data_IF_352135512949
#
_entry.id   IF_352135512949
#
_cell.length_a   1.000
_cell.length_b   1.000
_cell.length_c   1.000
_cell.angle_alpha   90.00
_cell.angle_beta   90.00
_cell.angle_gamma   90.00
#
_symmetry.space_group_name_H-M   'P 1'
#
loop_
_entity.id
_entity.type
_entity.pdbx_description
1 polymer ?
2 non-polymer ?
3 non-polymer ?
#
# COMPACT_ATOMS: atom_id res chain seq x y z
N UNK A 44 22.05 -14.96 6.61
CA UNK A 44 21.74 -15.83 5.49
C UNK A 44 22.44 -15.36 4.22
N UNK A 45 21.94 -15.80 3.07
CA UNK A 45 22.48 -15.38 1.79
C UNK A 45 22.29 -13.89 1.58
N UNK A 46 23.03 -13.33 0.64
CA UNK A 46 23.00 -11.88 0.41
C UNK A 46 21.60 -11.42 -0.01
N UNK A 47 20.98 -12.13 -0.94
CA UNK A 47 19.66 -11.71 -1.41
C UNK A 47 18.58 -11.86 -0.37
N UNK A 48 18.65 -12.86 0.52
CA UNK A 48 17.68 -12.92 1.61
C UNK A 48 17.95 -11.89 2.68
N UNK A 49 19.21 -11.52 2.89
CA UNK A 49 19.50 -10.36 3.74
C UNK A 49 18.87 -9.10 3.18
N UNK A 50 18.97 -8.91 1.86
CA UNK A 50 18.30 -7.79 1.21
C UNK A 50 16.78 -7.89 1.40
N UNK A 51 16.23 -9.09 1.28
CA UNK A 51 14.79 -9.26 1.45
C UNK A 51 14.35 -8.89 2.86
N UNK A 52 15.11 -9.29 3.88
CA UNK A 52 14.73 -8.98 5.26
C UNK A 52 14.83 -7.49 5.52
N UNK A 53 15.93 -6.86 5.05
CA UNK A 53 16.06 -5.42 5.26
C UNK A 53 15.00 -4.64 4.48
N UNK A 54 14.60 -5.13 3.31
CA UNK A 54 13.49 -4.51 2.58
C UNK A 54 12.19 -4.68 3.33
N UNK A 55 11.99 -5.84 3.96
CA UNK A 55 10.80 -6.06 4.78
C UNK A 55 10.71 -5.02 5.88
N UNK A 56 11.82 -4.81 6.61
CA UNK A 56 11.80 -3.79 7.65
C UNK A 56 11.65 -2.39 7.08
N UNK A 57 12.24 -2.13 5.90
CA UNK A 57 12.08 -0.83 5.28
C UNK A 57 10.63 -0.51 4.98
N UNK A 58 9.91 -1.47 4.39
CA UNK A 58 8.50 -1.25 4.10
C UNK A 58 7.65 -1.26 5.35
N UNK A 59 8.06 -1.99 6.38
CA UNK A 59 7.41 -1.89 7.68
C UNK A 59 7.46 -0.46 8.19
N UNK A 60 8.64 0.17 8.12
CA UNK A 60 8.75 1.57 8.55
C UNK A 60 8.09 2.53 7.58
N UNK A 61 7.98 2.17 6.29
CA UNK A 61 7.24 3.04 5.32
C UNK A 61 5.76 3.08 5.73
N UNK A 62 5.07 1.95 5.73
CA UNK A 62 3.62 1.94 6.03
C UNK A 62 3.37 2.39 7.48
N UNK A 63 4.27 2.08 8.41
CA UNK A 63 4.07 2.60 9.77
C UNK A 63 3.96 4.12 9.69
N UNK A 64 5.05 4.79 9.31
CA UNK A 64 5.04 6.24 9.18
C UNK A 64 3.83 6.74 8.39
N UNK A 65 3.29 5.93 7.48
CA UNK A 65 2.07 6.34 6.78
C UNK A 65 0.85 6.28 7.70
N UNK A 66 0.74 5.22 8.50
CA UNK A 66 -0.51 4.91 9.19
C UNK A 66 -0.56 5.44 10.63
N UNK A 67 0.59 5.73 11.25
CA UNK A 67 0.59 6.17 12.64
C UNK A 67 -0.30 7.40 12.84
N UNK A 68 -0.39 8.27 11.82
CA UNK A 68 -1.21 9.46 11.95
C UNK A 68 -2.70 9.10 12.05
N UNK A 69 -3.13 8.04 11.38
CA UNK A 69 -4.54 7.67 11.41
C UNK A 69 -4.99 7.31 12.83
N UNK A 70 -4.08 6.83 13.66
CA UNK A 70 -4.39 6.56 15.06
C UNK A 70 -4.12 7.79 15.93
N UNK A 71 -3.03 8.52 15.63
CA UNK A 71 -2.69 9.68 16.43
C UNK A 71 -3.74 10.77 16.35
N UNK A 72 -4.43 10.88 15.21
CA UNK A 72 -5.46 11.90 15.07
C UNK A 72 -6.69 11.63 15.92
N UNK A 73 -6.88 10.38 16.35
CA UNK A 73 -7.99 10.07 17.25
C UNK A 73 -7.84 10.81 18.56
N UNK A 74 -6.63 10.88 19.10
CA UNK A 74 -6.37 11.51 20.38
C UNK A 74 -5.90 12.95 20.24
N UNK A 75 -5.36 13.33 19.08
CA UNK A 75 -4.79 14.66 18.91
C UNK A 75 -5.86 15.75 18.75
N UNK A 76 -7.13 15.39 18.58
CA UNK A 76 -8.20 16.34 18.34
C UNK A 76 -9.04 16.49 19.60
N UNK A 77 -9.43 17.72 19.89
CA UNK A 77 -10.27 17.99 21.05
C UNK A 77 -11.72 17.58 20.79
N UNK A 78 -12.49 17.48 21.86
CA UNK A 78 -13.89 17.09 21.78
C UNK A 78 -14.71 18.12 21.01
N UNK A 107 -2.02 17.10 25.05
CA UNK A 107 -2.33 18.33 24.35
C UNK A 107 -3.32 18.08 23.22
N UNK A 108 -4.40 18.85 23.18
CA UNK A 108 -5.46 18.68 22.20
C UNK A 108 -5.60 19.96 21.38
N UNK A 109 -6.08 19.79 20.15
CA UNK A 109 -6.30 20.90 19.22
C UNK A 109 -7.73 20.89 18.74
N UNK A 110 -8.25 22.09 18.47
CA UNK A 110 -9.64 22.27 18.05
C UNK A 110 -9.78 22.29 16.52
N UNK A 111 -9.36 21.20 15.89
CA UNK A 111 -9.46 21.03 14.45
C UNK A 111 -10.86 20.59 14.03
N UNK A 112 -11.36 21.20 12.96
CA UNK A 112 -12.70 20.89 12.47
C UNK A 112 -12.66 19.64 11.58
N UNK A 113 -13.86 19.22 11.17
CA UNK A 113 -13.98 18.00 10.36
C UNK A 113 -13.27 18.13 9.02
N UNK A 114 -13.42 19.27 8.36
CA UNK A 114 -12.79 19.44 7.05
C UNK A 114 -11.26 19.46 7.16
N UNK A 115 -10.75 20.06 8.23
CA UNK A 115 -9.30 20.11 8.42
C UNK A 115 -8.71 18.72 8.58
N UNK A 116 -9.40 17.85 9.33
CA UNK A 116 -8.90 16.49 9.55
C UNK A 116 -8.78 15.72 8.24
N UNK A 117 -9.74 15.92 7.33
CA UNK A 117 -9.65 15.26 6.04
C UNK A 117 -8.43 15.69 5.25
N UNK A 118 -8.17 17.00 5.19
CA UNK A 118 -6.99 17.50 4.50
C UNK A 118 -5.71 16.97 5.15
N UNK A 119 -5.66 16.95 6.48
CA UNK A 119 -4.46 16.51 7.17
C UNK A 119 -4.20 15.04 6.90
N UNK A 120 -5.25 14.21 6.91
CA UNK A 120 -5.08 12.79 6.61
C UNK A 120 -4.67 12.58 5.16
N UNK A 121 -5.21 13.38 4.24
CA UNK A 121 -4.98 13.15 2.82
C UNK A 121 -3.76 13.83 2.24
N UNK A 122 -3.12 14.72 2.99
CA UNK A 122 -2.01 15.49 2.42
C UNK A 122 -0.85 14.59 1.99
N UNK A 123 -0.70 13.42 2.61
CA UNK A 123 0.38 12.52 2.25
C UNK A 123 0.27 12.06 0.79
N UNK A 124 -0.95 11.79 0.33
CA UNK A 124 -1.13 11.24 -0.99
C UNK A 124 -0.84 12.25 -2.10
N UNK A 125 -0.83 13.55 -1.80
CA UNK A 125 -0.36 14.52 -2.79
C UNK A 125 1.10 14.25 -3.15
N UNK A 126 1.96 14.17 -2.14
CA UNK A 126 3.36 13.87 -2.40
C UNK A 126 3.55 12.48 -2.99
N UNK A 127 2.77 11.50 -2.52
CA UNK A 127 2.88 10.16 -3.09
C UNK A 127 2.52 10.15 -4.57
N UNK A 128 1.52 10.93 -4.97
CA UNK A 128 1.16 11.02 -6.38
C UNK A 128 2.25 11.75 -7.16
N UNK A 129 2.78 12.84 -6.60
CA UNK A 129 3.72 13.68 -7.32
C UNK A 129 5.00 12.92 -7.63
N UNK A 130 5.53 12.20 -6.65
CA UNK A 130 6.89 11.66 -6.78
C UNK A 130 6.94 10.23 -7.29
N UNK A 131 5.82 9.66 -7.76
CA UNK A 131 5.80 8.25 -8.13
C UNK A 131 6.63 7.95 -9.37
N UNK A 132 6.24 8.49 -10.52
CA UNK A 132 6.86 8.14 -11.80
C UNK A 132 8.26 8.75 -11.93
N UNK A 133 8.47 10.03 -11.58
CA UNK A 133 9.85 10.52 -11.53
C UNK A 133 10.72 9.71 -10.59
N UNK A 134 10.14 9.19 -9.51
CA UNK A 134 10.87 8.27 -8.66
C UNK A 134 11.29 7.02 -9.40
N UNK A 135 10.41 6.47 -10.23
CA UNK A 135 10.77 5.32 -11.03
C UNK A 135 11.89 5.62 -12.00
N UNK A 136 11.83 6.77 -12.66
CA UNK A 136 12.89 7.14 -13.59
C UNK A 136 14.22 7.30 -12.88
N UNK A 137 14.21 7.96 -11.72
CA UNK A 137 15.45 8.14 -10.96
C UNK A 137 15.99 6.80 -10.46
N UNK A 138 15.09 5.89 -10.06
CA UNK A 138 15.53 4.57 -9.62
C UNK A 138 16.16 3.80 -10.77
N UNK A 139 15.59 3.91 -11.97
CA UNK A 139 16.22 3.29 -13.13
C UNK A 139 17.57 3.91 -13.45
N UNK A 140 17.70 5.23 -13.25
CA UNK A 140 18.92 5.92 -13.62
C UNK A 140 20.06 5.61 -12.64
N UNK A 141 19.89 5.96 -11.36
CA UNK A 141 20.99 5.87 -10.40
C UNK A 141 20.81 4.75 -9.39
N UNK A 142 19.82 3.88 -9.57
CA UNK A 142 19.70 2.70 -8.74
C UNK A 142 18.79 2.88 -7.53
N UNK A 143 18.62 1.80 -6.80
CA UNK A 143 17.66 1.75 -5.71
C UNK A 143 18.18 2.03 -4.31
N UNK A 144 19.42 1.67 -4.02
CA UNK A 144 19.92 1.71 -2.64
C UNK A 144 19.82 3.10 -2.04
N UNK A 145 20.57 4.05 -2.59
CA UNK A 145 20.62 5.40 -2.02
C UNK A 145 19.26 6.06 -2.09
N UNK A 146 18.54 5.86 -3.20
CA UNK A 146 17.24 6.50 -3.36
C UNK A 146 16.26 6.06 -2.28
N UNK A 147 16.14 4.75 -2.07
CA UNK A 147 15.22 4.26 -1.05
C UNK A 147 15.69 4.62 0.35
N UNK A 148 17.00 4.52 0.60
CA UNK A 148 17.50 4.90 1.92
C UNK A 148 17.20 6.34 2.26
N UNK A 149 17.42 7.25 1.31
CA UNK A 149 17.14 8.65 1.56
C UNK A 149 15.64 8.94 1.62
N UNK A 150 14.82 8.20 0.88
CA UNK A 150 13.38 8.34 1.04
C UNK A 150 12.94 7.99 2.44
N UNK A 151 13.45 6.88 2.97
CA UNK A 151 13.07 6.47 4.32
C UNK A 151 13.59 7.47 5.35
N UNK A 152 14.83 7.94 5.16
CA UNK A 152 15.39 8.91 6.10
C UNK A 152 14.60 10.22 6.09
N UNK A 153 14.24 10.71 4.91
CA UNK A 153 13.47 11.93 4.78
C UNK A 153 12.02 11.78 5.17
N UNK A 154 11.51 10.56 5.30
CA UNK A 154 10.21 10.36 5.93
C UNK A 154 10.33 10.27 7.45
N UNK A 155 11.36 9.60 7.95
CA UNK A 155 11.54 9.43 9.40
C UNK A 155 11.83 10.77 10.08
N UNK A 156 12.69 11.59 9.48
CA UNK A 156 13.00 12.87 10.11
C UNK A 156 11.79 13.79 10.11
N UNK A 157 10.98 13.77 9.05
CA UNK A 157 9.77 14.57 9.03
C UNK A 157 8.76 14.07 10.05
N UNK A 158 8.64 12.75 10.22
CA UNK A 158 7.80 12.23 11.29
C UNK A 158 8.29 12.69 12.64
N UNK A 159 9.62 12.69 12.84
CA UNK A 159 10.19 13.16 14.10
C UNK A 159 9.87 14.63 14.36
N UNK A 160 9.87 15.44 13.32
CA UNK A 160 9.55 16.86 13.48
C UNK A 160 8.06 17.17 13.40
N UNK A 161 7.22 16.17 13.11
CA UNK A 161 5.78 16.41 13.08
C UNK A 161 5.19 16.92 14.39
N UNK A 162 5.55 16.40 15.57
CA UNK A 162 4.95 16.94 16.81
C UNK A 162 5.20 18.42 17.02
N UNK A 163 6.37 18.94 16.66
CA UNK A 163 6.62 20.37 16.78
C UNK A 163 5.90 21.13 15.68
N UNK A 164 5.70 20.48 14.52
CA UNK A 164 4.92 21.10 13.45
C UNK A 164 3.46 21.25 13.85
N UNK A 165 2.94 20.36 14.69
CA UNK A 165 1.56 20.47 15.14
C UNK A 165 1.36 21.75 15.95
N UNK A 166 2.36 22.11 16.73
CA UNK A 166 2.26 23.34 17.56
C UNK A 166 2.29 24.58 16.67
N UNK A 167 3.08 24.55 15.59
CA UNK A 167 3.21 25.70 14.72
C UNK A 167 1.92 26.00 13.97
N UNK A 168 1.05 25.01 13.80
CA UNK A 168 -0.22 25.25 13.16
C UNK A 168 -0.69 24.16 12.22
N UNK A 169 -1.86 24.35 11.62
CA UNK A 169 -2.41 23.35 10.70
C UNK A 169 -1.60 23.30 9.41
N UNK A 170 -1.26 24.48 8.86
CA UNK A 170 -0.50 24.57 7.65
C UNK A 170 0.86 23.87 7.71
N UNK A 171 1.60 24.09 8.80
CA UNK A 171 2.84 23.31 8.98
C UNK A 171 2.63 21.81 8.96
N UNK A 172 1.55 21.31 9.57
CA UNK A 172 1.31 19.87 9.56
C UNK A 172 0.95 19.38 8.16
N UNK A 173 0.15 20.17 7.42
CA UNK A 173 -0.19 19.76 6.06
C UNK A 173 1.05 19.72 5.18
N UNK A 174 1.93 20.72 5.31
CA UNK A 174 3.13 20.72 4.48
C UNK A 174 4.08 19.60 4.93
N UNK A 175 4.12 19.29 6.22
CA UNK A 175 4.90 18.15 6.69
C UNK A 175 4.40 16.85 6.07
N UNK A 176 3.08 16.67 6.03
CA UNK A 176 2.54 15.46 5.42
C UNK A 176 2.78 15.42 3.93
N UNK A 177 2.69 16.57 3.25
CA UNK A 177 2.99 16.59 1.81
C UNK A 177 4.44 16.23 1.54
N UNK A 178 5.36 16.76 2.35
CA UNK A 178 6.76 16.41 2.19
C UNK A 178 7.02 14.94 2.54
N UNK A 179 6.30 14.41 3.53
CA UNK A 179 6.38 12.98 3.80
C UNK A 179 5.93 12.16 2.60
N UNK A 180 4.86 12.60 1.94
CA UNK A 180 4.42 11.91 0.74
C UNK A 180 5.47 11.95 -0.36
N UNK A 181 6.08 13.13 -0.56
CA UNK A 181 7.13 13.24 -1.56
C UNK A 181 8.30 12.32 -1.24
N UNK A 182 8.70 12.25 0.03
CA UNK A 182 9.79 11.38 0.40
C UNK A 182 9.46 9.91 0.24
N UNK A 183 8.25 9.52 0.64
CA UNK A 183 7.93 8.10 0.78
C UNK A 183 7.47 7.49 -0.54
N UNK A 184 6.87 8.28 -1.43
CA UNK A 184 6.33 7.71 -2.66
C UNK A 184 7.36 7.12 -3.59
N UNK A 185 8.65 7.43 -3.37
CA UNK A 185 9.71 6.90 -4.22
C UNK A 185 10.17 5.51 -3.77
N UNK A 186 9.67 5.02 -2.64
CA UNK A 186 10.18 3.78 -2.07
C UNK A 186 9.89 2.58 -2.96
N UNK A 187 8.64 2.43 -3.40
CA UNK A 187 8.28 1.25 -4.18
C UNK A 187 9.05 1.12 -5.49
N UNK A 188 9.13 2.16 -6.34
CA UNK A 188 9.94 2.01 -7.56
C UNK A 188 11.41 1.78 -7.27
N UNK A 189 11.94 2.38 -6.20
CA UNK A 189 13.33 2.13 -5.83
C UNK A 189 13.56 0.68 -5.44
N UNK A 190 12.54 0.03 -4.86
CA UNK A 190 12.67 -1.37 -4.52
C UNK A 190 12.55 -2.26 -5.75
N UNK A 191 11.65 -1.90 -6.67
CA UNK A 191 11.54 -2.68 -7.91
C UNK A 191 12.81 -2.56 -8.75
N UNK A 192 13.44 -1.38 -8.73
CA UNK A 192 14.70 -1.21 -9.45
C UNK A 192 15.84 -2.02 -8.83
N UNK A 193 15.73 -2.39 -7.55
CA UNK A 193 16.72 -3.28 -6.95
C UNK A 193 16.42 -4.73 -7.31
N UNK A 194 15.15 -5.12 -7.25
CA UNK A 194 14.80 -6.50 -7.59
C UNK A 194 14.93 -6.77 -9.08
N UNK A 195 15.02 -5.74 -9.91
CA UNK A 195 15.33 -5.95 -11.31
C UNK A 195 16.75 -6.47 -11.51
N UNK A 196 17.61 -6.34 -10.49
CA UNK A 196 19.00 -6.77 -10.57
C UNK A 196 19.39 -7.80 -9.52
N UNK A 197 18.58 -8.00 -8.49
CA UNK A 197 18.91 -8.93 -7.41
C UNK A 197 18.17 -10.26 -7.48
N UNK A 198 16.94 -10.27 -7.99
CA UNK A 198 16.09 -11.45 -7.88
C UNK A 198 16.22 -12.31 -9.12
N UNK A 199 16.64 -13.57 -8.99
CA UNK A 199 16.63 -14.48 -10.13
C UNK A 199 15.21 -14.82 -10.55
N UNK A 200 14.98 -15.05 -11.84
CA UNK A 200 13.59 -15.27 -12.31
C UNK A 200 12.89 -16.45 -11.67
N UNK A 201 13.60 -17.53 -11.36
CA UNK A 201 12.95 -18.69 -10.76
C UNK A 201 12.52 -18.39 -9.33
N UNK A 202 13.20 -17.47 -8.66
CA UNK A 202 13.02 -17.23 -7.24
C UNK A 202 12.42 -15.86 -6.96
N UNK A 203 12.01 -15.12 -8.00
CA UNK A 203 11.52 -13.76 -7.78
C UNK A 203 10.26 -13.74 -6.93
N UNK A 204 9.42 -14.77 -7.03
CA UNK A 204 8.15 -14.77 -6.31
C UNK A 204 8.37 -14.72 -4.80
N UNK A 205 9.21 -15.62 -4.29
CA UNK A 205 9.44 -15.67 -2.84
C UNK A 205 10.09 -14.38 -2.34
N UNK A 206 11.07 -13.88 -3.09
CA UNK A 206 11.77 -12.66 -2.67
C UNK A 206 10.84 -11.46 -2.64
N UNK A 207 10.03 -11.29 -3.69
CA UNK A 207 9.08 -10.18 -3.71
C UNK A 207 8.04 -10.32 -2.61
N UNK A 208 7.58 -11.55 -2.36
CA UNK A 208 6.60 -11.74 -1.29
C UNK A 208 7.19 -11.37 0.06
N UNK A 209 8.40 -11.83 0.35
CA UNK A 209 9.03 -11.52 1.63
C UNK A 209 9.28 -10.02 1.75
N UNK A 210 9.70 -9.38 0.66
CA UNK A 210 10.01 -7.95 0.71
C UNK A 210 8.75 -7.13 0.91
N UNK A 211 7.67 -7.45 0.20
CA UNK A 211 6.48 -6.61 0.20
C UNK A 211 5.50 -6.94 1.32
N UNK A 212 5.61 -8.11 1.96
CA UNK A 212 4.75 -8.40 3.11
C UNK A 212 5.04 -7.45 4.27
N UNK A 213 6.19 -6.77 4.23
CA UNK A 213 6.52 -5.80 5.25
C UNK A 213 5.55 -4.67 5.36
N UNK A 214 4.97 -4.22 4.25
CA UNK A 214 3.98 -3.15 4.29
C UNK A 214 2.73 -3.58 5.05
N UNK A 215 2.19 -4.74 4.69
CA UNK A 215 0.96 -5.21 5.33
C UNK A 215 1.20 -5.51 6.81
N UNK A 216 2.30 -6.18 7.13
CA UNK A 216 2.61 -6.42 8.54
C UNK A 216 2.89 -5.11 9.25
N UNK A 217 3.37 -4.10 8.53
CA UNK A 217 3.59 -2.79 9.14
C UNK A 217 2.30 -2.16 9.59
N UNK A 218 1.27 -2.18 8.72
CA UNK A 218 -0.03 -1.70 9.16
C UNK A 218 -0.55 -2.52 10.33
N UNK A 219 -0.47 -3.86 10.20
CA UNK A 219 -1.06 -4.76 11.19
C UNK A 219 -0.43 -4.56 12.57
N UNK A 220 0.85 -4.23 12.61
CA UNK A 220 1.53 -4.04 13.88
C UNK A 220 1.44 -2.59 14.36
N UNK A 221 1.56 -1.63 13.44
CA UNK A 221 1.61 -0.23 13.82
C UNK A 221 0.26 0.32 14.25
N UNK A 222 -0.85 -0.34 13.91
CA UNK A 222 -2.13 0.11 14.47
C UNK A 222 -2.20 -0.19 15.98
N UNK A 223 -2.13 -1.45 16.44
CA UNK A 223 -2.19 -1.68 17.89
C UNK A 223 -1.03 -1.05 18.65
N UNK A 224 0.16 -1.02 18.06
CA UNK A 224 1.31 -0.41 18.73
C UNK A 224 1.10 1.09 18.93
N UNK A 225 0.60 1.78 17.90
CA UNK A 225 0.28 3.20 18.05
C UNK A 225 -0.80 3.39 19.10
N UNK A 226 -1.81 2.52 19.12
CA UNK A 226 -2.83 2.62 20.16
C UNK A 226 -2.26 2.47 21.55
N UNK A 227 -1.36 1.49 21.73
CA UNK A 227 -0.76 1.25 23.05
C UNK A 227 0.02 2.47 23.51
N UNK A 228 0.90 3.00 22.65
CA UNK A 228 1.69 4.16 23.05
C UNK A 228 0.78 5.37 23.29
N UNK A 229 -0.21 5.56 22.43
CA UNK A 229 -1.08 6.73 22.56
C UNK A 229 -1.97 6.66 23.79
N UNK A 230 -2.24 5.46 24.31
CA UNK A 230 -2.99 5.37 25.55
C UNK A 230 -2.08 5.51 26.76
N UNK A 231 -1.02 4.69 26.83
CA UNK A 231 -0.17 4.73 28.01
C UNK A 231 0.59 6.04 28.13
N UNK A 232 1.07 6.58 27.01
CA UNK A 232 1.79 7.85 27.00
C UNK A 232 1.09 8.81 26.04
N UNK A 233 1.62 10.03 25.98
CA UNK A 233 1.10 11.04 25.06
C UNK A 233 1.40 10.65 23.61
N UNK A 234 0.61 11.22 22.69
CA UNK A 234 0.67 10.81 21.30
C UNK A 234 1.99 11.17 20.63
N UNK A 235 2.72 12.16 21.16
CA UNK A 235 3.97 12.58 20.52
C UNK A 235 5.02 11.48 20.55
N UNK A 236 4.97 10.61 21.56
CA UNK A 236 5.94 9.52 21.63
C UNK A 236 5.78 8.52 20.51
N UNK A 237 4.58 8.39 19.92
CA UNK A 237 4.40 7.53 18.77
C UNK A 237 5.27 8.00 17.61
N UNK A 238 5.17 9.30 17.29
CA UNK A 238 5.96 9.86 16.21
C UNK A 238 7.45 9.82 16.53
N UNK A 239 7.82 10.11 17.78
CA UNK A 239 9.23 10.05 18.15
C UNK A 239 9.77 8.63 17.99
N UNK A 240 9.02 7.63 18.44
CA UNK A 240 9.44 6.25 18.34
C UNK A 240 9.63 5.84 16.89
N UNK A 241 8.63 6.11 16.04
CA UNK A 241 8.77 5.69 14.65
C UNK A 241 9.87 6.45 13.92
N UNK A 242 10.07 7.74 14.22
CA UNK A 242 11.15 8.47 13.60
C UNK A 242 12.52 7.94 13.98
N UNK A 243 12.73 7.69 15.28
CA UNK A 243 14.03 7.19 15.71
C UNK A 243 14.25 5.77 15.20
N UNK A 244 13.20 4.98 15.09
CA UNK A 244 13.34 3.63 14.53
C UNK A 244 13.67 3.70 13.05
N UNK A 245 13.08 4.65 12.32
CA UNK A 245 13.45 4.82 10.93
C UNK A 245 14.91 5.21 10.75
N UNK A 246 15.40 6.12 11.60
CA UNK A 246 16.81 6.50 11.52
C UNK A 246 17.71 5.31 11.84
N UNK A 247 17.37 4.55 12.88
CA UNK A 247 18.16 3.38 13.24
C UNK A 247 18.19 2.37 12.10
N UNK A 248 17.06 2.17 11.43
CA UNK A 248 17.02 1.25 10.30
C UNK A 248 17.83 1.77 9.13
N UNK A 249 17.83 3.08 8.91
CA UNK A 249 18.67 3.65 7.85
C UNK A 249 20.14 3.39 8.14
N UNK A 250 20.52 3.42 9.42
CA UNK A 250 21.90 3.09 9.77
C UNK A 250 22.28 1.67 9.39
N UNK A 251 21.31 0.76 9.22
CA UNK A 251 21.61 -0.59 8.75
C UNK A 251 21.52 -0.68 7.24
N UNK A 252 20.56 0.02 6.65
CA UNK A 252 20.37 -0.03 5.20
C UNK A 252 21.54 0.57 4.46
N UNK A 253 22.16 1.62 5.01
CA UNK A 253 23.31 2.21 4.32
C UNK A 253 24.50 1.27 4.36
N UNK A 254 24.50 0.28 5.25
CA UNK A 254 25.68 -0.52 5.52
C UNK A 254 25.61 -1.91 4.88
N UNK A 255 24.51 -2.65 5.10
CA UNK A 255 24.44 -4.03 4.66
C UNK A 255 23.97 -4.21 3.21
N UNK A 256 23.47 -3.17 2.57
CA UNK A 256 22.82 -3.32 1.28
C UNK A 256 23.61 -2.58 0.21
N UNK A 257 23.54 -3.10 -1.02
CA UNK A 257 24.22 -2.52 -2.17
C UNK A 257 23.27 -2.51 -3.35
N UNK A 258 23.61 -1.68 -4.33
CA UNK A 258 22.73 -1.48 -5.49
C UNK A 258 22.62 -2.74 -6.34
N UNK A 259 23.69 -3.52 -6.44
CA UNK A 259 23.82 -4.56 -7.44
C UNK A 259 24.83 -5.60 -6.95
N UNK A 260 24.60 -6.90 -7.18
CA UNK A 260 25.48 -7.92 -6.59
C UNK A 260 26.94 -7.74 -6.91
N UNK A 261 27.27 -7.19 -8.10
CA UNK A 261 28.65 -6.87 -8.39
C UNK A 261 29.20 -5.82 -7.43
N UNK A 262 28.36 -4.88 -7.01
CA UNK A 262 28.79 -3.82 -6.10
C UNK A 262 28.76 -4.24 -4.64
N UNK A 263 28.29 -5.43 -4.32
CA UNK A 263 28.23 -5.89 -2.94
C UNK A 263 29.63 -6.20 -2.42
N UNK A 264 29.90 -5.77 -1.18
CA UNK A 264 31.22 -5.93 -0.60
C UNK A 264 31.44 -7.29 0.03
N UNK A 265 30.38 -8.06 0.28
CA UNK A 265 30.49 -9.29 1.06
C UNK A 265 29.81 -10.49 0.44
N UNK A 266 29.23 -10.37 -0.75
CA UNK A 266 28.53 -11.49 -1.38
C UNK A 266 29.54 -12.55 -1.79
N UNK A 267 29.17 -13.81 -1.58
CA UNK A 267 30.03 -14.92 -1.97
C UNK A 267 30.05 -15.05 -3.49
N UNK A 268 31.13 -15.66 -4.00
CA UNK A 268 31.31 -15.77 -5.45
C UNK A 268 30.21 -16.62 -6.08
N UNK A 269 29.86 -17.74 -5.44
CA UNK A 269 28.87 -18.64 -6.05
C UNK A 269 27.50 -17.99 -6.13
N UNK A 270 27.10 -17.24 -5.10
CA UNK A 270 25.80 -16.56 -5.15
C UNK A 270 25.79 -15.50 -6.24
N UNK A 271 26.88 -14.75 -6.38
CA UNK A 271 26.97 -13.74 -7.42
C UNK A 271 26.88 -14.37 -8.81
N UNK A 272 27.58 -15.48 -9.01
CA UNK A 272 27.50 -16.16 -10.29
C UNK A 272 26.10 -16.71 -10.54
N UNK A 273 25.44 -17.25 -9.51
CA UNK A 273 24.08 -17.73 -9.67
C UNK A 273 23.15 -16.61 -10.12
N UNK A 274 23.19 -15.48 -9.42
CA UNK A 274 22.29 -14.37 -9.75
C UNK A 274 22.56 -13.86 -11.15
N UNK A 275 23.84 -13.63 -11.48
CA UNK A 275 24.16 -13.08 -12.79
C UNK A 275 23.81 -14.05 -13.92
N UNK A 276 24.08 -15.34 -13.73
CA UNK A 276 23.77 -16.32 -14.77
C UNK A 276 22.27 -16.48 -14.95
N UNK A 277 21.49 -16.38 -13.87
CA UNK A 277 20.05 -16.52 -14.00
C UNK A 277 19.42 -15.28 -14.62
N UNK A 278 19.96 -14.08 -14.34
CA UNK A 278 19.43 -12.87 -14.94
C UNK A 278 19.99 -12.59 -16.33
N UNK A 279 21.00 -13.33 -16.77
CA UNK A 279 21.58 -13.10 -18.08
C UNK A 279 20.57 -13.30 -19.20
N UNK A 280 19.78 -14.36 -19.14
CA UNK A 280 18.85 -14.67 -20.22
C UNK A 280 17.73 -13.67 -20.36
N UNK A 281 17.46 -12.85 -19.34
CA UNK A 281 16.52 -11.75 -19.46
C UNK A 281 17.19 -10.45 -19.86
N UNK A 282 18.33 -10.13 -19.24
CA UNK A 282 18.99 -8.86 -19.53
C UNK A 282 19.66 -8.87 -20.90
N UNK A 283 19.82 -10.05 -21.51
CA UNK A 283 20.37 -10.13 -22.86
C UNK A 283 19.37 -9.72 -23.94
N UNK A 284 18.09 -9.53 -23.59
CA UNK A 284 17.11 -9.10 -24.58
C UNK A 284 17.43 -7.71 -25.11
N UNK A 285 17.88 -6.81 -24.23
CA UNK A 285 18.32 -5.46 -24.59
C UNK A 285 17.21 -4.64 -25.24
N UNK A 286 15.95 -4.92 -24.89
CA UNK A 286 14.81 -4.16 -25.42
C UNK A 286 13.84 -3.71 -24.33
N UNK A 287 14.16 -3.94 -23.05
CA UNK A 287 13.22 -3.62 -21.98
C UNK A 287 13.17 -2.11 -21.75
N UNK A 288 11.95 -1.57 -21.68
CA UNK A 288 11.68 -0.16 -21.42
C UNK A 288 12.52 0.73 -22.34
N UNK A 289 12.27 0.73 -23.65
CA UNK A 289 13.02 1.65 -24.52
C UNK A 289 12.38 3.01 -24.67
N UNK A 290 11.13 3.18 -24.27
CA UNK A 290 10.40 4.42 -24.52
C UNK A 290 9.21 4.51 -23.57
N UNK A 291 8.49 5.61 -23.67
CA UNK A 291 7.15 5.72 -23.08
C UNK A 291 6.17 5.28 -24.16
N UNK A 292 5.58 4.10 -24.05
CA UNK A 292 4.75 3.57 -25.14
C UNK A 292 3.43 4.33 -25.27
N UNK A 293 2.72 4.02 -26.34
CA UNK A 293 1.42 4.61 -26.61
C UNK A 293 0.36 3.85 -25.81
N UNK A 294 0.10 4.31 -24.59
CA UNK A 294 -0.83 3.62 -23.70
C UNK A 294 -2.28 4.01 -23.97
N UNK A 295 -2.70 3.89 -25.23
CA UNK A 295 -4.09 4.14 -25.58
C UNK A 295 -4.94 2.88 -25.42
N UNK A 296 -4.33 1.71 -25.30
CA UNK A 296 -5.06 0.46 -25.25
C UNK A 296 -6.02 0.44 -24.07
N UNK A 297 -7.29 0.15 -24.36
CA UNK A 297 -8.29 0.04 -23.31
C UNK A 297 -7.99 -1.02 -22.24
N UNK A 298 -7.45 -2.20 -22.56
CA UNK A 298 -7.19 -3.18 -21.49
C UNK A 298 -6.30 -2.65 -20.38
N UNK A 299 -5.45 -1.67 -20.65
CA UNK A 299 -4.70 -1.02 -19.58
C UNK A 299 -5.62 -0.17 -18.70
N UNK A 300 -6.52 0.59 -19.31
CA UNK A 300 -7.39 1.43 -18.51
C UNK A 300 -8.41 0.65 -17.71
N UNK A 301 -8.82 -0.54 -18.17
CA UNK A 301 -9.70 -1.37 -17.37
C UNK A 301 -9.03 -1.78 -16.07
N UNK A 302 -7.78 -2.23 -16.13
CA UNK A 302 -7.09 -2.62 -14.92
C UNK A 302 -6.76 -1.38 -14.07
N UNK A 303 -6.50 -0.24 -14.72
CA UNK A 303 -6.29 1.00 -13.99
C UNK A 303 -7.53 1.36 -13.17
N UNK A 304 -8.71 1.29 -13.78
CA UNK A 304 -9.92 1.66 -13.04
C UNK A 304 -10.24 0.60 -11.98
N UNK A 305 -9.89 -0.66 -12.22
CA UNK A 305 -10.05 -1.67 -11.17
C UNK A 305 -9.18 -1.33 -9.96
N UNK A 306 -7.93 -0.95 -10.21
CA UNK A 306 -7.04 -0.55 -9.13
C UNK A 306 -7.56 0.71 -8.44
N UNK A 307 -8.10 1.65 -9.22
CA UNK A 307 -8.69 2.85 -8.63
C UNK A 307 -9.81 2.49 -7.66
N UNK A 308 -10.72 1.61 -8.09
CA UNK A 308 -11.83 1.24 -7.24
C UNK A 308 -11.37 0.47 -6.00
N UNK A 309 -10.36 -0.38 -6.15
CA UNK A 309 -9.83 -1.08 -4.98
C UNK A 309 -9.20 -0.12 -3.99
N UNK A 310 -8.32 0.77 -4.48
CA UNK A 310 -7.63 1.70 -3.60
C UNK A 310 -8.61 2.67 -2.95
N UNK A 311 -9.71 3.01 -3.62
CA UNK A 311 -10.68 3.90 -3.00
C UNK A 311 -11.18 3.32 -1.68
N UNK A 312 -11.68 2.08 -1.73
CA UNK A 312 -12.17 1.45 -0.50
C UNK A 312 -11.05 1.21 0.49
N UNK A 313 -9.88 0.75 0.01
CA UNK A 313 -8.79 0.43 0.92
C UNK A 313 -8.33 1.66 1.69
N UNK A 314 -8.14 2.78 1.00
CA UNK A 314 -7.66 3.98 1.67
C UNK A 314 -8.76 4.65 2.48
N UNK A 315 -10.02 4.58 2.03
CA UNK A 315 -11.11 5.09 2.84
C UNK A 315 -11.18 4.34 4.17
N UNK A 316 -10.89 3.03 4.14
CA UNK A 316 -10.84 2.28 5.39
C UNK A 316 -9.60 2.64 6.20
N UNK A 317 -8.44 2.71 5.54
CA UNK A 317 -7.19 2.92 6.27
C UNK A 317 -7.14 4.27 6.97
N UNK A 318 -7.65 5.32 6.33
CA UNK A 318 -7.54 6.67 6.88
C UNK A 318 -8.71 7.03 7.80
N UNK A 319 -9.68 6.12 8.01
CA UNK A 319 -10.86 6.44 8.80
C UNK A 319 -11.23 5.40 9.83
N UNK A 320 -10.73 4.17 9.75
CA UNK A 320 -11.24 3.11 10.62
C UNK A 320 -11.02 3.40 12.11
N UNK A 321 -9.84 3.81 12.57
CA UNK A 321 -9.73 4.20 13.98
C UNK A 321 -10.67 5.33 14.36
N UNK A 322 -10.83 6.32 13.46
CA UNK A 322 -11.79 7.38 13.70
C UNK A 322 -13.21 6.83 13.77
N UNK A 323 -13.53 5.87 12.89
CA UNK A 323 -14.86 5.29 12.92
C UNK A 323 -15.14 4.57 14.23
N UNK A 324 -14.16 3.80 14.72
CA UNK A 324 -14.35 3.10 15.99
C UNK A 324 -14.44 4.07 17.16
N UNK A 325 -13.70 5.18 17.11
CA UNK A 325 -13.79 6.14 18.21
C UNK A 325 -15.11 6.91 18.17
N UNK A 326 -15.61 7.22 16.97
CA UNK A 326 -16.76 8.11 16.84
C UNK A 326 -18.08 7.36 16.96
N UNK A 327 -18.17 6.16 16.41
CA UNK A 327 -19.42 5.40 16.35
C UNK A 327 -19.41 4.24 17.34
N UNK A 328 -18.39 3.40 17.28
CA UNK A 328 -18.32 2.22 18.14
C UNK A 328 -17.79 2.54 19.52
N UNK A 329 -17.23 3.73 19.72
CA UNK A 329 -16.85 4.25 21.05
C UNK A 329 -15.84 3.36 21.76
N UNK A 330 -14.93 2.73 21.03
CA UNK A 330 -13.89 1.95 21.66
C UNK A 330 -12.79 2.84 22.23
N UNK A 331 -12.17 2.35 23.30
CA UNK A 331 -11.04 3.04 23.90
C UNK A 331 -9.84 2.97 22.95
N UNK A 332 -8.90 3.91 23.13
CA UNK A 332 -7.79 4.06 22.19
C UNK A 332 -7.00 2.77 22.07
N UNK A 333 -6.75 2.09 23.20
CA UNK A 333 -6.03 0.82 23.15
C UNK A 333 -6.84 -0.24 22.42
N UNK A 334 -8.12 -0.39 22.77
CA UNK A 334 -8.97 -1.35 22.09
C UNK A 334 -9.21 -0.94 20.64
N UNK A 335 -9.29 0.36 20.36
CA UNK A 335 -9.40 0.82 18.99
C UNK A 335 -8.19 0.37 18.17
N UNK A 336 -6.99 0.58 18.71
CA UNK A 336 -5.78 0.16 18.02
C UNK A 336 -5.72 -1.34 17.81
N UNK A 337 -6.10 -2.12 18.83
CA UNK A 337 -6.09 -3.57 18.69
C UNK A 337 -7.08 -4.04 17.63
N UNK A 338 -8.31 -3.52 17.67
CA UNK A 338 -9.34 -4.00 16.75
C UNK A 338 -9.12 -3.51 15.33
N UNK A 339 -8.44 -2.36 15.16
CA UNK A 339 -8.25 -1.82 13.82
C UNK A 339 -7.29 -2.66 12.98
N UNK A 340 -6.46 -3.49 13.60
CA UNK A 340 -5.53 -4.31 12.85
C UNK A 340 -6.14 -5.61 12.38
N UNK A 341 -7.25 -6.03 12.99
CA UNK A 341 -7.87 -7.30 12.61
C UNK A 341 -8.25 -7.38 11.14
N UNK A 342 -8.91 -6.38 10.53
CA UNK A 342 -9.22 -6.50 9.09
C UNK A 342 -7.99 -6.66 8.22
N UNK A 343 -6.89 -5.98 8.53
CA UNK A 343 -5.71 -6.08 7.67
C UNK A 343 -4.96 -7.38 7.90
N UNK A 344 -4.97 -7.89 9.14
CA UNK A 344 -4.41 -9.22 9.38
C UNK A 344 -5.22 -10.27 8.63
N UNK A 345 -6.54 -10.16 8.63
CA UNK A 345 -7.36 -11.06 7.85
C UNK A 345 -7.08 -10.96 6.36
N UNK A 346 -6.91 -9.74 5.86
CA UNK A 346 -6.57 -9.56 4.46
C UNK A 346 -5.24 -10.21 4.12
N UNK A 347 -4.25 -10.07 4.99
CA UNK A 347 -2.94 -10.68 4.76
C UNK A 347 -3.06 -12.21 4.75
N UNK A 348 -3.76 -12.77 5.74
CA UNK A 348 -3.90 -14.22 5.81
C UNK A 348 -4.78 -14.79 4.71
N UNK A 349 -5.61 -13.96 4.08
CA UNK A 349 -6.35 -14.43 2.91
C UNK A 349 -5.51 -14.32 1.65
N UNK A 350 -4.74 -13.23 1.52
CA UNK A 350 -3.89 -13.06 0.35
C UNK A 350 -2.83 -14.14 0.27
N UNK A 351 -2.27 -14.54 1.41
CA UNK A 351 -1.20 -15.54 1.39
C UNK A 351 -1.74 -16.90 0.96
N UNK A 352 -3.01 -17.21 1.26
CA UNK A 352 -3.61 -18.45 0.79
C UNK A 352 -4.20 -18.32 -0.61
N UNK A 353 -4.40 -17.09 -1.09
CA UNK A 353 -4.98 -16.89 -2.41
C UNK A 353 -4.11 -17.47 -3.52
N UNK A 354 -2.79 -17.34 -3.40
CA UNK A 354 -1.91 -17.93 -4.40
C UNK A 354 -2.01 -19.44 -4.47
N UNK A 355 -2.06 -20.09 -3.30
CA UNK A 355 -2.21 -21.54 -3.27
C UNK A 355 -3.58 -21.96 -3.81
N UNK A 356 -4.62 -21.17 -3.51
CA UNK A 356 -5.94 -21.47 -4.07
C UNK A 356 -5.94 -21.34 -5.58
N UNK A 357 -5.25 -20.32 -6.10
CA UNK A 357 -5.16 -20.16 -7.56
C UNK A 357 -4.39 -21.31 -8.19
N UNK A 358 -3.32 -21.78 -7.53
CA UNK A 358 -2.59 -22.94 -8.03
C UNK A 358 -3.47 -24.18 -8.04
N UNK A 359 -4.26 -24.36 -6.97
CA UNK A 359 -5.17 -25.51 -6.92
C UNK A 359 -6.21 -25.44 -8.03
N UNK A 360 -6.74 -24.24 -8.30
CA UNK A 360 -7.70 -24.08 -9.38
C UNK A 360 -7.06 -24.38 -10.73
N UNK A 361 -5.85 -23.86 -10.95
CA UNK A 361 -5.16 -24.10 -12.23
C UNK A 361 -4.82 -25.57 -12.42
N UNK A 362 -4.59 -26.30 -11.33
CA UNK A 362 -4.17 -27.69 -11.43
C UNK A 362 -5.21 -28.57 -12.10
N UNK A 363 -6.50 -28.23 -12.03
CA UNK A 363 -7.55 -29.10 -12.51
C UNK A 363 -8.31 -28.53 -13.72
N UNK A 364 -8.89 -27.35 -13.59
CA UNK A 364 -9.87 -26.89 -14.56
C UNK A 364 -9.22 -26.43 -15.85
N UNK A 365 -9.96 -26.56 -16.95
CA UNK A 365 -9.50 -26.15 -18.28
C UNK A 365 -9.82 -24.69 -18.56
N UNK A 366 -10.05 -23.90 -17.51
CA UNK A 366 -10.34 -22.48 -17.69
C UNK A 366 -9.17 -21.76 -18.34
N UNK A 367 -9.52 -20.77 -19.17
CA UNK A 367 -8.51 -19.87 -19.72
C UNK A 367 -7.96 -18.95 -18.64
N UNK A 368 -6.82 -18.34 -18.94
CA UNK A 368 -6.17 -17.47 -17.96
C UNK A 368 -7.06 -16.30 -17.56
N UNK A 369 -7.91 -15.83 -18.47
CA UNK A 369 -8.82 -14.73 -18.15
C UNK A 369 -9.86 -15.15 -17.12
N UNK A 370 -10.26 -16.43 -17.12
CA UNK A 370 -11.35 -16.87 -16.26
C UNK A 370 -10.98 -16.72 -14.78
N UNK A 371 -9.81 -17.22 -14.39
CA UNK A 371 -9.41 -17.11 -12.99
C UNK A 371 -9.25 -15.65 -12.60
N UNK A 372 -8.73 -14.82 -13.50
CA UNK A 372 -8.64 -13.38 -13.25
C UNK A 372 -10.01 -12.81 -12.92
N UNK A 373 -11.00 -13.07 -13.79
CA UNK A 373 -12.30 -12.43 -13.60
C UNK A 373 -12.99 -12.93 -12.34
N UNK A 374 -12.95 -14.24 -12.06
CA UNK A 374 -13.60 -14.76 -10.86
C UNK A 374 -12.93 -14.19 -9.61
N UNK A 375 -11.60 -14.23 -9.56
CA UNK A 375 -10.92 -13.74 -8.36
C UNK A 375 -11.13 -12.25 -8.16
N UNK A 376 -11.07 -11.45 -9.24
CA UNK A 376 -11.31 -10.02 -9.12
C UNK A 376 -12.73 -9.73 -8.67
N UNK A 377 -13.71 -10.43 -9.24
CA UNK A 377 -15.10 -10.22 -8.83
C UNK A 377 -15.28 -10.55 -7.35
N UNK A 378 -14.73 -11.68 -6.90
CA UNK A 378 -14.86 -12.04 -5.49
C UNK A 378 -14.22 -10.97 -4.61
N UNK A 379 -12.97 -10.63 -4.91
CA UNK A 379 -12.22 -9.74 -4.04
C UNK A 379 -12.66 -8.30 -4.09
N UNK A 380 -13.45 -7.92 -5.07
CA UNK A 380 -13.94 -6.54 -5.15
C UNK A 380 -15.42 -6.42 -4.82
N UNK A 381 -16.17 -7.53 -4.89
CA UNK A 381 -17.59 -7.48 -4.57
C UNK A 381 -17.81 -7.81 -3.10
N UNK A 382 -17.10 -8.82 -2.58
CA UNK A 382 -17.23 -9.20 -1.19
C UNK A 382 -17.04 -8.03 -0.23
N UNK A 383 -15.95 -7.28 -0.41
CA UNK A 383 -15.78 -6.06 0.41
C UNK A 383 -16.93 -5.07 0.27
N UNK A 384 -17.48 -4.90 -0.94
CA UNK A 384 -18.56 -3.94 -1.13
C UNK A 384 -19.81 -4.38 -0.38
N UNK A 385 -20.22 -5.63 -0.58
CA UNK A 385 -21.45 -6.11 0.05
C UNK A 385 -21.29 -6.16 1.57
N UNK A 386 -20.11 -6.53 2.06
CA UNK A 386 -19.93 -6.58 3.50
C UNK A 386 -19.77 -5.20 4.11
N UNK A 387 -19.26 -4.22 3.35
CA UNK A 387 -19.28 -2.85 3.86
C UNK A 387 -20.71 -2.32 3.92
N UNK A 388 -21.54 -2.68 2.95
CA UNK A 388 -22.96 -2.35 3.03
C UNK A 388 -23.60 -2.98 4.26
N UNK A 389 -23.28 -4.25 4.50
CA UNK A 389 -23.81 -4.93 5.69
C UNK A 389 -23.34 -4.25 6.96
N UNK A 390 -22.08 -3.83 7.02
CA UNK A 390 -21.60 -3.08 8.18
C UNK A 390 -22.34 -1.76 8.32
N UNK A 391 -22.73 -1.14 7.21
CA UNK A 391 -23.57 0.04 7.28
C UNK A 391 -24.95 -0.26 7.86
N UNK A 392 -25.49 -1.44 7.54
CA UNK A 392 -26.83 -1.80 7.97
C UNK A 392 -26.96 -1.92 9.49
N UNK A 393 -25.95 -2.46 10.18
CA UNK A 393 -26.03 -2.67 11.63
C UNK A 393 -24.89 -1.92 12.30
N UNK A 394 -24.57 -0.73 11.79
CA UNK A 394 -23.62 0.13 12.47
C UNK A 394 -24.01 0.38 13.91
N UNK A 395 -23.03 0.86 14.68
CA UNK A 395 -23.11 1.10 16.12
C UNK A 395 -23.14 -0.19 16.93
N UNK A 396 -23.14 -1.35 16.28
CA UNK A 396 -23.07 -2.63 16.98
C UNK A 396 -21.60 -2.95 17.24
N UNK A 397 -21.21 -2.96 18.52
CA UNK A 397 -19.81 -3.13 18.88
C UNK A 397 -19.25 -4.48 18.43
N UNK A 398 -20.10 -5.48 18.20
CA UNK A 398 -19.64 -6.82 17.87
C UNK A 398 -19.78 -7.15 16.39
N UNK A 399 -20.89 -6.77 15.76
CA UNK A 399 -21.15 -7.20 14.38
C UNK A 399 -20.54 -6.26 13.34
N UNK A 400 -20.43 -4.97 13.64
CA UNK A 400 -19.86 -4.03 12.67
C UNK A 400 -18.40 -4.37 12.39
N UNK A 401 -17.61 -4.62 13.45
CA UNK A 401 -16.21 -4.97 13.26
C UNK A 401 -16.07 -6.31 12.55
N UNK A 402 -16.98 -7.25 12.82
CA UNK A 402 -16.96 -8.54 12.13
C UNK A 402 -17.19 -8.36 10.63
N UNK A 403 -18.20 -7.56 10.27
CA UNK A 403 -18.44 -7.30 8.86
C UNK A 403 -17.26 -6.58 8.21
N UNK A 404 -16.66 -5.62 8.92
CA UNK A 404 -15.51 -4.91 8.35
C UNK A 404 -14.33 -5.84 8.11
N UNK A 405 -14.03 -6.72 9.08
CA UNK A 405 -12.89 -7.61 8.90
C UNK A 405 -13.19 -8.67 7.84
N UNK A 406 -14.44 -9.10 7.71
CA UNK A 406 -14.79 -10.01 6.62
C UNK A 406 -14.64 -9.32 5.28
N UNK A 407 -15.05 -8.05 5.20
CA UNK A 407 -14.87 -7.26 3.98
C UNK A 407 -13.39 -7.19 3.59
N UNK A 408 -12.54 -6.82 4.54
CA UNK A 408 -11.12 -6.68 4.23
C UNK A 408 -10.47 -8.02 3.92
N UNK A 409 -10.93 -9.10 4.57
CA UNK A 409 -10.41 -10.43 4.26
C UNK A 409 -10.79 -10.85 2.84
N UNK A 410 -12.06 -10.68 2.48
CA UNK A 410 -12.49 -10.98 1.11
C UNK A 410 -11.75 -10.12 0.10
N UNK A 411 -11.32 -8.92 0.50
CA UNK A 411 -10.50 -8.11 -0.39
C UNK A 411 -9.16 -8.71 -0.75
N UNK A 412 -8.76 -9.80 -0.10
CA UNK A 412 -7.44 -10.36 -0.34
C UNK A 412 -7.31 -11.04 -1.69
N UNK A 413 -8.42 -11.53 -2.25
CA UNK A 413 -8.36 -12.19 -3.55
C UNK A 413 -7.92 -11.24 -4.65
N UNK A 414 -7.99 -9.93 -4.40
CA UNK A 414 -7.71 -8.94 -5.44
C UNK A 414 -6.30 -9.06 -5.99
N UNK A 415 -5.35 -9.60 -5.22
CA UNK A 415 -4.00 -9.77 -5.73
C UNK A 415 -4.01 -10.61 -7.01
N UNK A 416 -4.37 -11.89 -6.88
CA UNK A 416 -4.45 -12.75 -8.06
C UNK A 416 -5.61 -12.39 -8.96
N UNK A 417 -6.55 -11.56 -8.49
CA UNK A 417 -7.60 -11.08 -9.36
C UNK A 417 -7.09 -10.12 -10.43
N UNK A 418 -6.45 -9.03 -10.00
CA UNK A 418 -6.08 -7.99 -10.94
C UNK A 418 -4.65 -7.46 -10.77
N UNK A 419 -4.05 -7.62 -9.59
CA UNK A 419 -2.71 -7.07 -9.41
C UNK A 419 -1.68 -7.81 -10.24
N UNK A 420 -1.83 -9.13 -10.40
CA UNK A 420 -0.94 -9.92 -11.24
C UNK A 420 -1.17 -9.64 -12.71
N UNK A 421 -2.36 -9.17 -13.08
CA UNK A 421 -2.66 -8.86 -14.48
C UNK A 421 -1.69 -7.84 -15.03
N UNK A 422 -1.19 -6.95 -14.16
CA UNK A 422 -0.23 -5.92 -14.56
C UNK A 422 0.97 -6.48 -15.30
N UNK A 423 1.50 -7.61 -14.84
CA UNK A 423 2.61 -8.28 -15.50
C UNK A 423 2.16 -9.43 -16.38
N UNK A 424 0.93 -9.91 -16.23
CA UNK A 424 0.43 -10.96 -17.11
C UNK A 424 0.20 -10.44 -18.52
N UNK A 425 -0.37 -9.23 -18.65
CA UNK A 425 -0.68 -8.72 -19.98
C UNK A 425 0.53 -8.10 -20.69
N UNK A 426 1.60 -7.79 -19.96
CA UNK A 426 2.75 -7.14 -20.58
C UNK A 426 4.02 -7.39 -19.78
N UNK A 427 4.69 -8.52 -19.99
CA UNK A 427 5.98 -8.74 -19.33
C UNK A 427 7.03 -7.76 -19.81
N UNK A 428 7.99 -7.47 -18.93
CA UNK A 428 9.11 -6.57 -19.18
C UNK A 428 8.66 -5.11 -19.19
N UNK A 429 7.35 -4.88 -19.11
CA UNK A 429 6.79 -3.55 -18.93
C UNK A 429 6.05 -3.39 -17.61
N UNK A 430 6.10 -4.40 -16.74
CA UNK A 430 5.38 -4.33 -15.48
C UNK A 430 5.85 -3.16 -14.61
N UNK A 431 7.16 -2.93 -14.57
CA UNK A 431 7.69 -1.88 -13.71
C UNK A 431 7.21 -0.49 -14.07
N UNK A 432 6.80 -0.28 -15.32
CA UNK A 432 6.34 1.03 -15.76
C UNK A 432 4.82 1.08 -15.83
N UNK A 433 4.20 0.02 -16.35
CA UNK A 433 2.74 -0.02 -16.42
C UNK A 433 2.12 -0.01 -15.03
N UNK A 434 2.70 -0.79 -14.11
CA UNK A 434 2.20 -0.80 -12.73
C UNK A 434 2.44 0.56 -12.07
N UNK A 435 3.54 1.23 -12.40
CA UNK A 435 3.77 2.56 -11.87
C UNK A 435 2.74 3.57 -12.37
N UNK A 436 2.40 3.48 -13.66
CA UNK A 436 1.35 4.35 -14.20
C UNK A 436 0.02 4.08 -13.49
N UNK A 437 -0.32 2.80 -13.33
CA UNK A 437 -1.58 2.44 -12.70
C UNK A 437 -1.62 2.91 -11.25
N UNK A 438 -0.50 2.76 -10.53
CA UNK A 438 -0.42 3.22 -9.15
C UNK A 438 -0.44 4.74 -9.03
N UNK A 439 0.12 5.45 -10.01
CA UNK A 439 0.02 6.90 -10.01
C UNK A 439 -1.43 7.34 -10.16
N UNK A 440 -2.17 6.70 -11.08
CA UNK A 440 -3.57 7.08 -11.26
C UNK A 440 -4.45 6.59 -10.11
N UNK A 441 -4.12 5.45 -9.50
CA UNK A 441 -4.97 4.84 -8.50
C UNK A 441 -4.69 5.34 -7.08
N UNK A 442 -3.79 6.30 -6.90
CA UNK A 442 -3.63 6.98 -5.63
C UNK A 442 -4.37 8.31 -5.60
N UNK A 443 -5.08 8.65 -6.67
CA UNK A 443 -6.06 9.74 -6.65
C UNK A 443 -7.08 9.50 -5.55
N UNK A 444 -7.58 8.27 -5.36
CA UNK A 444 -8.48 8.03 -4.21
C UNK A 444 -7.88 8.39 -2.88
N UNK A 445 -6.57 8.23 -2.69
CA UNK A 445 -5.96 8.66 -1.44
C UNK A 445 -6.14 10.15 -1.21
N UNK A 446 -6.14 10.95 -2.27
CA UNK A 446 -6.35 12.39 -2.14
C UNK A 446 -7.82 12.77 -2.07
N UNK A 447 -8.70 11.96 -2.67
CA UNK A 447 -10.12 12.31 -2.81
C UNK A 447 -10.98 11.72 -1.70
N UNK A 448 -10.93 10.40 -1.52
CA UNK A 448 -11.82 9.69 -0.64
C UNK A 448 -11.81 10.13 0.81
N UNK A 449 -10.63 10.18 1.44
CA UNK A 449 -10.58 10.60 2.86
C UNK A 449 -11.19 11.96 3.13
N UNK A 450 -10.87 12.97 2.32
CA UNK A 450 -11.34 14.32 2.61
C UNK A 450 -12.83 14.44 2.39
N UNK A 451 -13.36 13.89 1.29
CA UNK A 451 -14.79 13.98 1.04
C UNK A 451 -15.56 13.14 2.06
N UNK A 452 -15.00 12.01 2.47
CA UNK A 452 -15.65 11.18 3.48
C UNK A 452 -15.72 11.91 4.82
N UNK A 453 -14.64 12.58 5.20
CA UNK A 453 -14.64 13.32 6.45
C UNK A 453 -15.55 14.55 6.37
N UNK A 454 -15.66 15.16 5.19
CA UNK A 454 -16.60 16.26 5.02
C UNK A 454 -18.04 15.78 5.15
N UNK A 455 -18.35 14.60 4.61
CA UNK A 455 -19.71 14.09 4.63
C UNK A 455 -20.18 13.67 6.02
N UNK A 456 -19.26 13.38 6.94
CA UNK A 456 -19.60 12.88 8.28
C UNK A 456 -19.14 13.90 9.31
N UNK A 457 -19.96 14.92 9.58
CA UNK A 457 -19.47 16.00 10.46
C UNK A 457 -19.29 15.61 11.92
N UNK A 458 -20.33 15.11 12.61
CA UNK A 458 -20.12 14.86 14.04
C UNK A 458 -20.40 13.42 14.48
N UNK A 459 -21.63 12.94 14.28
CA UNK A 459 -21.95 11.55 14.60
C UNK A 459 -22.44 10.86 13.34
N UNK A 460 -23.54 11.38 12.79
CA UNK A 460 -24.04 11.08 11.45
C UNK A 460 -23.90 9.61 11.06
N UNK A 461 -24.59 8.72 11.78
CA UNK A 461 -24.59 7.31 11.38
C UNK A 461 -25.15 7.17 9.98
N UNK A 462 -26.13 8.00 9.61
CA UNK A 462 -26.64 8.00 8.25
C UNK A 462 -25.60 8.38 7.23
N UNK A 463 -24.76 9.39 7.54
CA UNK A 463 -23.74 9.79 6.59
C UNK A 463 -22.59 8.78 6.53
N UNK A 464 -22.31 8.09 7.64
CA UNK A 464 -21.36 6.99 7.57
C UNK A 464 -21.89 5.87 6.70
N UNK A 465 -23.19 5.59 6.80
CA UNK A 465 -23.81 4.68 5.84
C UNK A 465 -23.68 5.20 4.42
N UNK A 466 -23.81 6.51 4.25
CA UNK A 466 -23.71 7.10 2.92
C UNK A 466 -22.32 6.89 2.31
N UNK A 467 -21.28 7.14 3.10
CA UNK A 467 -19.92 6.96 2.59
C UNK A 467 -19.64 5.48 2.35
N UNK A 468 -20.19 4.59 3.18
CA UNK A 468 -20.06 3.17 2.93
C UNK A 468 -20.73 2.76 1.62
N UNK A 469 -21.92 3.31 1.36
CA UNK A 469 -22.57 3.10 0.06
C UNK A 469 -21.72 3.63 -1.08
N UNK A 470 -21.09 4.78 -0.90
CA UNK A 470 -20.26 5.36 -1.95
C UNK A 470 -19.10 4.42 -2.26
N UNK A 471 -18.44 3.92 -1.22
CA UNK A 471 -17.32 3.00 -1.43
C UNK A 471 -17.78 1.71 -2.10
N UNK A 472 -18.93 1.18 -1.67
CA UNK A 472 -19.43 -0.05 -2.28
C UNK A 472 -19.79 0.17 -3.75
N UNK A 473 -20.38 1.32 -4.07
CA UNK A 473 -20.71 1.62 -5.46
C UNK A 473 -19.45 1.75 -6.30
N UNK A 474 -18.41 2.38 -5.75
CA UNK A 474 -17.15 2.48 -6.48
C UNK A 474 -16.57 1.09 -6.73
N UNK A 475 -16.63 0.21 -5.72
CA UNK A 475 -16.12 -1.15 -5.89
C UNK A 475 -16.91 -1.89 -6.98
N UNK A 476 -18.24 -1.75 -6.98
CA UNK A 476 -19.06 -2.40 -7.99
C UNK A 476 -18.73 -1.88 -9.38
N UNK A 477 -18.58 -0.56 -9.51
CA UNK A 477 -18.22 0.02 -10.80
C UNK A 477 -16.88 -0.50 -11.27
N UNK A 478 -15.91 -0.58 -10.38
CA UNK A 478 -14.59 -1.09 -10.76
C UNK A 478 -14.63 -2.53 -11.21
N UNK A 479 -15.36 -3.37 -10.47
CA UNK A 479 -15.46 -4.78 -10.84
C UNK A 479 -16.14 -4.93 -12.20
N UNK A 480 -17.23 -4.20 -12.43
CA UNK A 480 -17.95 -4.29 -13.70
C UNK A 480 -17.04 -3.85 -14.84
N UNK A 481 -16.38 -2.70 -14.68
CA UNK A 481 -15.55 -2.18 -15.75
C UNK A 481 -14.37 -3.11 -16.04
N UNK A 482 -13.75 -3.67 -15.00
CA UNK A 482 -12.65 -4.60 -15.19
C UNK A 482 -13.11 -5.84 -15.95
N UNK A 483 -14.22 -6.44 -15.52
CA UNK A 483 -14.69 -7.65 -16.17
C UNK A 483 -15.20 -7.38 -17.59
N UNK A 484 -15.58 -6.14 -17.90
CA UNK A 484 -16.07 -5.83 -19.24
C UNK A 484 -14.94 -5.74 -20.25
N UNK A 485 -13.72 -5.40 -19.82
CA UNK A 485 -12.63 -5.12 -20.73
C UNK A 485 -11.33 -5.85 -20.43
N UNK A 486 -11.32 -6.76 -19.46
CA UNK A 486 -10.06 -7.41 -19.09
C UNK A 486 -9.54 -8.29 -20.22
N UNK A 487 -8.25 -8.13 -20.52
CA UNK A 487 -7.54 -8.94 -21.48
C UNK A 487 -6.31 -9.50 -20.78
N UNK A 488 -5.76 -10.59 -21.31
CA UNK A 488 -4.59 -11.17 -20.67
C UNK A 488 -3.54 -11.81 -21.56
N UNK A 489 -3.70 -11.76 -22.88
CA UNK A 489 -2.72 -12.42 -23.72
C UNK A 489 -1.51 -11.53 -23.98
N UNK A 490 -1.72 -10.46 -24.75
CA UNK A 490 -0.65 -9.56 -25.18
C UNK A 490 -1.35 -8.29 -25.66
N UNK A 491 -0.71 -7.13 -25.44
CA UNK A 491 -1.25 -5.86 -25.93
C UNK A 491 -0.87 -5.57 -27.38
N UNK A 492 -0.07 -6.44 -28.00
CA UNK A 492 0.34 -6.38 -29.40
C UNK A 492 1.36 -5.27 -29.64
N UNK A 493 1.63 -4.47 -28.61
CA UNK A 493 2.74 -3.51 -28.70
C UNK A 493 3.83 -3.84 -27.69
N UNK A 494 3.48 -4.53 -26.60
CA UNK A 494 4.46 -4.95 -25.61
C UNK A 494 5.34 -6.09 -26.09
N UNK A 495 4.99 -6.73 -27.21
CA UNK A 495 5.79 -7.81 -27.77
C UNK A 495 7.01 -7.19 -28.43
N UNK A 496 8.14 -7.20 -27.72
CA UNK A 496 9.37 -6.59 -28.21
C UNK A 496 9.94 -7.38 -29.38
X LIG B 1 0.91 -4.80 -1.48
X LIG B 1 -0.71 -3.36 -0.24
X LIG B 1 -1.88 -2.51 -0.80
X LIG B 1 -2.31 -3.11 -2.05
X LIG B 1 -2.93 -4.31 -2.35
X LIG B 1 -3.18 -4.68 -3.66
X LIG B 1 -2.79 -3.87 -4.71
X LIG B 1 -2.16 -2.70 -4.40
X LIG B 1 -1.92 -2.30 -3.10
X LIG B 1 -1.29 -1.24 -1.14
X LIG B 1 -0.73 -0.24 -0.38
X LIG B 1 -0.16 0.89 -0.97
X LIG B 1 -0.13 1.03 -2.35
X LIG B 1 -0.68 0.02 -3.09
X LIG B 1 -1.26 -1.09 -2.50
X LIG B 1 1.76 -4.04 -1.21
X LIG B 1 -0.41 -4.56 -0.94
X LIG C 1 1.37 -5.87 -2.38
X LIG C 1 1.03 -7.30 -2.45
X LIG C 1 1.99 -8.25 -1.73
X LIG C 1 2.99 -8.63 -2.36
X LIG C 1 1.02 -7.77 -3.90
X LIG C 1 0.71 -9.26 -4.05
X LIG C 1 1.96 -10.07 -4.39
X LIG C 1 -0.38 -9.57 -5.05
X LIG C 1 1.77 -8.70 -0.57
#
# INVERSE_FOLDING_TARGET
>A
MDYKDDDDKRSPVRDLARNDGEESTDRTPLLPGAPRAEAAPVCCSARYNLAILAFFGFFIVYALRVNLSVALVDMVDSNTTLEDNRTSKACPEHSAPIKVHHNQTGKKYQWDAETQGWILGSFFYGYIITQIPGGYVASKIGGKMLLGFGILGTAVLTLFTPIAADLGVGPLIVLRALEGLGEGVTFPAMHAMWSSWAPPLERSKLLSISYAGAQLGTVISLPLSGIICYYMNWTYVFYFFGTIGIFWFLLWIWLVSDTPQKHKRISHYEKEYILSSLRNQLSSQKSVPWVPILKSLPLWAIVVAHFSYNWTFYTLLTLLPTYMKEILRFNVQENGFLSSLPYLGSWLCMILSGQAADNLRAKWNFSTLCVRRIFSLIGMIGPAVFLVAAGFIGCDYSLAVAFLTISTTLGGFCSSGFSINHLDIAPSYAGILLGITNTFATIPGMVGPVIAKSLTPDNTVGEWQTVFYIAAAINVFGAIFFTLFAKGEVQNWALNDHHGHRH
>B hetero
1 VP1 C01 C04 C05 C06 C07 C08 C09 C10 C11 C12 C13 C14 C15 C16 C17 O02 O03
>C hetero
1 LEU N CA C O CB CG CD1 CD2 OXT
#
